data_IF_193494975343
#
_entry.id   IF_193494975343
#
_cell.length_a   1.000
_cell.length_b   1.000
_cell.length_c   1.000
_cell.angle_alpha   90.00
_cell.angle_beta   90.00
_cell.angle_gamma   90.00
#
_symmetry.space_group_name_H-M   'P 1'
#
loop_
_entity.id
_entity.type
_entity.pdbx_description
1 polymer ?
#
# COMPACT_ATOMS: atom_id res chain seq x y z
N UNK A 1 29.22 3.21 -7.52
CA UNK A 1 28.39 3.70 -8.78
C UNK A 1 27.97 5.18 -8.45
N UNK A 2 27.80 5.96 -9.34
CA UNK A 2 27.99 7.26 -9.20
C UNK A 2 26.28 7.54 -8.94
N UNK A 3 25.88 8.64 -8.70
CA UNK A 3 24.43 8.85 -7.95
C UNK A 3 23.69 8.78 -9.14
N UNK A 4 24.19 10.13 -9.83
CA UNK A 4 23.70 10.23 -11.30
C UNK A 4 23.33 8.97 -11.71
N UNK A 5 23.97 8.33 -12.16
CA UNK A 5 23.80 6.63 -12.94
C UNK A 5 22.88 5.43 -11.81
N UNK A 6 22.49 5.91 -10.67
CA UNK A 6 21.65 5.30 -9.83
C UNK A 6 20.08 5.84 -10.04
N UNK A 7 20.04 7.05 -10.05
CA UNK A 7 18.67 7.72 -10.58
C UNK A 7 18.30 7.51 -11.40
N UNK A 8 19.13 7.69 -12.76
CA UNK A 8 18.70 6.92 -14.33
C UNK A 8 18.01 5.61 -14.24
N UNK A 9 19.32 4.82 -13.77
CA UNK A 9 18.07 3.17 -13.26
C UNK A 9 17.02 3.57 -12.66
N UNK A 10 16.53 3.95 -12.14
CA UNK A 10 15.53 3.95 -10.95
C UNK A 10 14.73 4.09 -12.12
N UNK A 11 14.91 5.84 -12.53
CA UNK A 11 13.98 6.44 -13.23
C UNK A 11 13.42 5.14 -15.12
N UNK A 12 14.60 4.71 -15.16
CA UNK A 12 14.04 3.60 -16.65
C UNK A 12 13.39 2.61 -15.65
N UNK A 13 14.06 2.11 -14.88
CA UNK A 13 12.59 0.70 -14.06
C UNK A 13 11.28 1.17 -14.09
N UNK A 14 11.44 2.63 -13.50
CA UNK A 14 9.60 3.44 -12.97
C UNK A 14 9.41 3.98 -14.65
N UNK A 15 9.71 4.28 -15.44
CA UNK A 15 9.37 4.14 -16.21
C UNK A 15 8.21 3.30 -17.34
N UNK A 16 8.97 1.85 -16.76
CA UNK A 16 7.90 0.56 -17.31
C UNK A 16 7.03 0.58 -15.87
N UNK A 17 7.03 0.97 -15.19
CA UNK A 17 5.41 0.48 -13.78
C UNK A 17 3.76 0.56 -14.64
N UNK A 18 3.99 -1.18 -14.56
CA UNK A 18 2.34 -0.59 -14.96
C UNK A 18 1.62 -0.75 -13.45
N UNK A 19 0.64 0.13 -13.47
CA UNK A 19 -0.56 0.67 -12.43
C UNK A 19 -1.92 0.30 -12.16
N UNK A 20 -2.48 -0.78 -12.06
CA UNK A 20 -3.82 -1.05 -12.60
C UNK A 20 -4.42 -0.73 -11.14
N UNK A 21 -5.37 0.43 -10.99
CA UNK A 21 -6.28 -0.02 -9.75
C UNK A 21 -7.73 -0.77 -9.73
N UNK A 22 -7.93 -0.96 -8.88
CA UNK A 22 -9.03 -1.72 -8.76
C UNK A 22 -10.22 -1.65 -7.90
N UNK A 23 -9.84 -0.61 -6.91
CA UNK A 23 -10.95 -0.59 -6.09
C UNK A 23 -10.42 0.30 -4.80
N UNK A 24 -10.76 1.01 -4.56
CA UNK A 24 -10.92 1.95 -3.11
C UNK A 24 -12.44 1.89 -1.88
N UNK A 25 -12.11 1.62 -0.95
CA UNK A 25 -13.57 1.39 -0.04
C UNK A 25 -13.13 1.80 1.20
N UNK A 26 -13.62 2.30 2.34
CA UNK A 26 -13.38 2.72 3.65
C UNK A 26 -14.59 2.54 4.42
N UNK A 27 -14.42 2.45 6.09
CA UNK A 27 -15.09 2.28 7.03
C UNK A 27 -15.04 1.08 7.97
N UNK A 28 -15.71 0.87 8.61
CA UNK A 28 -15.78 -0.29 10.22
C UNK A 28 -15.76 -1.58 9.47
N UNK A 29 -14.77 -2.32 9.64
CA UNK A 29 -15.05 -4.11 8.92
C UNK A 29 -15.07 -4.89 10.69
N UNK A 30 -16.10 -4.94 10.75
CA UNK A 30 -16.64 -6.10 11.29
C UNK A 30 -16.31 -7.65 11.89
N UNK A 31 -16.58 -8.21 10.31
CA UNK A 31 -15.70 -9.44 10.30
C UNK A 31 -14.92 -9.57 9.72
N UNK A 32 -13.71 -8.59 10.22
CA UNK A 32 -11.85 -8.38 9.42
C UNK A 32 -11.30 -9.85 9.61
N UNK A 33 -11.76 -10.75 10.70
CA UNK A 33 -10.79 -11.55 10.62
C UNK A 33 -10.51 -12.82 9.70
N UNK A 34 -9.57 -13.07 9.37
CA UNK A 34 -9.64 -14.30 8.42
C UNK A 34 -8.40 -14.97 8.34
N UNK A 35 -8.43 -16.16 8.60
CA UNK A 35 -7.53 -17.26 8.14
C UNK A 35 -6.35 -17.08 7.61
N UNK A 36 -5.52 -17.56 7.39
CA UNK A 36 -4.26 -17.43 6.84
C UNK A 36 -4.42 -18.17 5.70
N UNK A 37 -4.41 -16.89 4.46
CA UNK A 37 -4.94 -16.61 3.05
C UNK A 37 -3.74 -16.06 2.09
N UNK A 38 -3.65 -16.52 0.58
CA UNK A 38 -2.75 -15.76 0.16
C UNK A 38 -3.44 -14.90 -0.84
N UNK A 39 -3.00 -13.50 -0.59
CA UNK A 39 -3.42 -12.11 -1.57
C UNK A 39 -3.39 -12.44 -2.65
N UNK A 40 -4.17 -11.96 -3.48
CA UNK A 40 -4.82 -11.95 -4.83
C UNK A 40 -4.35 -10.57 -5.70
N UNK A 41 -3.99 -9.64 -4.98
CA UNK A 41 -3.98 -8.45 -5.04
C UNK A 41 -2.68 -7.26 -4.15
N UNK A 42 -2.42 -6.55 -5.05
CA UNK A 42 -1.33 -5.76 -3.68
C UNK A 42 -2.71 -4.39 -2.78
N UNK A 43 -2.49 -4.60 -1.84
CA UNK A 43 -3.41 -3.44 -1.24
C UNK A 43 -2.45 -2.88 -0.02
N UNK A 44 -3.15 -1.45 0.04
CA UNK A 44 -2.60 -0.55 0.96
C UNK A 44 -4.17 -0.39 1.88
N UNK A 45 -3.90 -0.29 3.48
CA UNK A 45 -4.43 0.33 4.11
C UNK A 45 -4.00 1.65 5.12
N UNK A 46 -4.83 2.52 5.11
CA UNK A 46 -4.84 3.32 5.75
C UNK A 46 -6.07 2.98 7.16
N UNK A 47 -4.84 3.20 8.24
CA UNK A 47 -5.84 2.72 9.65
C UNK A 47 -6.19 4.17 10.32
N UNK A 48 -7.42 4.16 10.15
CA UNK A 48 -7.96 5.31 11.09
C UNK A 48 -8.61 5.53 12.61
N UNK A 49 -8.78 4.43 13.05
CA UNK A 49 -9.51 3.79 14.74
C UNK A 49 -8.99 2.00 14.70
N UNK A 50 -9.22 1.87 16.18
CA UNK A 50 -9.80 0.32 16.37
C UNK A 50 -7.67 -0.19 17.00
N UNK A 51 -7.76 -1.16 16.81
CA UNK A 51 -7.18 -2.64 17.15
C UNK A 51 -7.28 -3.95 16.44
N UNK A 52 -6.16 -4.30 16.27
CA UNK A 52 -6.16 -6.18 15.84
C UNK A 52 -4.92 -6.81 15.68
N UNK A 53 -4.64 -7.05 14.56
CA UNK A 53 -3.08 -8.07 14.14
C UNK A 53 -3.11 -8.30 12.73
N UNK A 54 -1.98 -8.12 12.29
CA UNK A 54 -1.91 -8.55 10.49
C UNK A 54 -0.75 -9.29 10.68
N UNK A 55 -0.87 -10.41 10.36
CA UNK A 55 0.40 -11.08 9.88
C UNK A 55 1.09 -11.44 8.36
N UNK A 56 2.24 -10.96 7.43
CA UNK A 56 2.18 -10.92 6.33
C UNK A 56 3.65 -11.45 6.10
N UNK A 57 3.69 -13.11 5.66
CA UNK A 57 4.66 -13.91 5.14
C UNK A 57 5.69 -14.22 6.79
N UNK A 58 4.87 -14.39 7.59
CA UNK A 58 5.03 -14.65 9.23
C UNK A 58 5.53 -13.20 10.25
N UNK A 59 5.30 -12.49 9.65
CA UNK A 59 5.62 -10.90 10.05
C UNK A 59 4.41 -10.60 11.22
N UNK A 60 4.49 -10.24 12.14
CA UNK A 60 3.27 -10.05 12.97
C UNK A 60 3.39 -8.41 12.92
N UNK A 61 1.94 -7.47 12.96
CA UNK A 61 2.24 -6.27 13.01
C UNK A 61 0.89 -6.24 14.02
N UNK A 62 1.13 -5.01 14.40
CA UNK A 62 0.06 -4.40 15.42
C UNK A 62 0.11 -2.96 14.90
N UNK A 63 -1.13 -2.54 13.78
CA UNK A 63 -1.47 -0.92 13.01
C UNK A 63 -2.01 -0.50 14.76
N UNK A 64 -1.64 1.03 14.43
CA UNK A 64 -2.43 1.68 15.64
C UNK A 64 -2.95 2.79 14.19
N UNK A 65 -3.96 3.84 14.84
CA UNK A 65 -4.72 5.27 13.79
C UNK A 65 -3.42 5.84 13.50
N UNK A 66 -3.68 6.36 11.71
CA UNK A 66 -1.95 6.86 11.37
C UNK A 66 -1.59 5.89 10.66
N UNK A 67 -1.36 4.72 10.94
CA UNK A 67 -0.25 3.41 10.54
C UNK A 67 -0.84 3.10 8.60
N UNK A 68 -0.02 3.55 7.90
CA UNK A 68 -0.71 2.26 6.34
C UNK A 68 0.08 0.91 6.67
N UNK A 69 -0.46 0.32 5.90
CA UNK A 69 0.19 -1.22 6.07
C UNK A 69 -0.21 -1.89 4.17
N UNK A 70 1.11 -2.58 3.83
CA UNK A 70 1.41 -2.56 2.36
C UNK A 70 1.08 -4.38 3.24
N UNK A 71 0.16 -4.96 1.89
CA UNK A 71 0.15 -6.32 1.77
C UNK A 71 0.48 -6.81 0.34
N UNK A 72 1.57 -6.90 0.21
CA UNK A 72 1.59 -7.51 -1.43
C UNK A 72 0.63 -8.59 -1.79
N UNK A 73 0.18 -8.49 -3.12
CA UNK A 73 -0.26 -9.81 -3.53
C UNK A 73 0.91 -10.74 -3.67
N UNK A 74 0.42 -12.05 -3.96
CA UNK A 74 0.96 -13.78 -3.64
C UNK A 74 1.35 -13.67 -1.78
N UNK A 75 1.64 -12.73 -1.09
CA UNK A 75 1.89 -12.61 0.37
C UNK A 75 0.92 -13.56 0.91
N UNK A 76 1.48 -14.38 2.13
CA UNK A 76 0.52 -15.08 3.08
C UNK A 76 0.18 -14.66 4.27
N UNK A 77 -1.42 -13.96 4.56
CA UNK A 77 -1.51 -13.04 4.88
C UNK A 77 -2.93 -13.93 6.18
N UNK A 78 -2.61 -13.61 7.69
CA UNK A 78 -3.65 -13.72 8.49
C UNK A 78 -4.22 -12.14 8.95
N UNK A 79 -5.42 -12.17 9.43
CA UNK A 79 -6.38 -10.57 10.02
C UNK A 79 -7.19 -11.30 11.01
N UNK A 80 -6.66 -10.37 12.27
CA UNK A 80 -7.37 -11.11 13.66
C UNK A 80 -7.72 -9.85 14.58
N UNK A 81 -9.09 -9.35 14.90
CA UNK A 81 -9.90 -8.81 15.39
C UNK A 81 -9.69 -9.10 17.30
N UNK A 82 -9.52 -8.49 18.16
CA UNK A 82 -9.54 -8.63 19.72
C UNK A 82 -10.95 -8.64 19.78
N UNK A 83 -12.26 -7.98 19.32
CA UNK A 83 -13.56 -7.69 19.58
C UNK A 83 -14.27 -7.73 17.72
N UNK A 84 -15.56 -7.79 18.46
CA UNK A 84 -16.46 -7.18 17.27
C UNK A 84 -16.54 -6.21 16.19
N UNK A 85 -15.45 -5.51 16.29
CA UNK A 85 -14.70 -4.15 15.62
C UNK A 85 -13.02 -4.31 15.84
N UNK A 86 -12.52 -4.35 14.85
CA UNK A 86 -11.34 -4.27 14.37
C UNK A 86 -10.50 -2.90 14.11
N UNK A 87 -10.84 -2.55 13.02
CA UNK A 87 -10.06 -1.47 12.40
C UNK A 87 -11.26 -0.86 11.65
N UNK A 88 -11.68 0.93 11.59
CA UNK A 88 -11.83 1.68 10.64
C UNK A 88 -11.01 2.02 10.18
N UNK A 89 -10.93 2.00 8.70
CA UNK A 89 -9.71 1.64 7.88
C UNK A 89 -10.22 2.31 6.50
N UNK A 90 -9.10 2.98 5.64
CA UNK A 90 -9.62 2.81 4.14
C UNK A 90 -8.90 2.27 3.68
N UNK A 91 -8.95 1.02 2.36
CA UNK A 91 -8.02 -0.12 1.87
C UNK A 91 -8.26 0.26 0.52
N UNK A 92 -7.29 0.40 -0.23
CA UNK A 92 -6.72 0.63 -1.52
C UNK A 92 -5.89 -0.50 -2.20
N UNK A 93 -7.24 -1.60 -3.31
CA UNK A 93 -6.26 -2.50 -3.48
C UNK A 93 -6.49 -2.08 -5.39
N UNK A 94 -4.83 -2.85 -5.96
CA UNK A 94 -4.25 -2.60 -7.14
C UNK A 94 -3.60 -3.57 -7.49
N UNK A 95 -2.70 -3.63 -8.72
CA UNK A 95 -1.62 -4.01 -9.04
C UNK A 95 -0.69 -3.13 -9.63
N UNK A 96 0.81 -3.17 -9.03
CA UNK A 96 2.09 -2.58 -9.72
C UNK A 96 2.95 -3.61 -10.30
N UNK A 97 3.26 -3.52 -11.60
CA UNK A 97 4.16 -3.91 -11.69
C UNK A 97 5.48 -3.91 -12.91
N UNK A 98 6.26 -4.79 -13.09
CA UNK A 98 7.13 -4.21 -14.57
C UNK A 98 7.12 -5.51 -15.08
N UNK A 99 6.89 -5.26 -16.65
CA UNK A 99 6.93 -6.78 -17.06
C UNK A 99 6.10 -8.03 -16.70
N UNK A 100 5.20 -8.12 -16.02
CA UNK A 100 4.23 -9.03 -15.63
C UNK A 100 4.83 -9.36 -14.36
N UNK A 101 6.13 -8.97 -13.43
CA UNK A 101 6.52 -9.00 -12.04
C UNK A 101 6.45 -7.86 -11.08
N UNK A 102 5.45 -8.17 -9.96
CA UNK A 102 5.39 -7.40 -9.10
C UNK A 102 6.38 -6.34 -8.43
N UNK A 103 6.47 -5.32 -7.91
CA UNK A 103 7.31 -4.15 -7.75
C UNK A 103 7.24 -4.53 -6.45
N UNK A 104 7.16 -5.39 -5.00
CA UNK A 104 6.98 -5.58 -4.18
C UNK A 104 7.75 -6.93 -4.11
N UNK A 105 7.60 -7.65 -4.98
CA UNK A 105 9.14 -8.94 -5.42
C UNK A 105 9.93 -8.21 -5.60
N UNK A 106 10.64 -6.96 -6.54
CA UNK A 106 11.62 -6.78 -7.22
C UNK A 106 12.32 -5.63 -5.65
N UNK A 107 11.59 -5.15 -5.25
CA UNK A 107 11.85 -4.16 -4.41
C UNK A 107 12.00 -4.49 -2.75
N UNK A 108 12.15 -3.91 -1.71
CA UNK A 108 12.01 -4.25 -0.36
C UNK A 108 11.50 -3.12 0.15
N UNK A 109 10.31 -3.16 0.41
CA UNK A 109 9.16 -2.27 1.07
C UNK A 109 8.97 -2.92 2.78
N UNK A 110 8.61 -1.84 3.51
CA UNK A 110 8.66 -2.18 4.81
C UNK A 110 6.42 -2.98 4.77
N UNK A 111 6.36 -3.81 5.74
CA UNK A 111 4.96 -3.84 6.03
C UNK A 111 3.77 -2.52 6.08
N UNK A 112 4.80 -2.26 7.20
CA UNK A 112 3.99 -0.98 7.81
C UNK A 112 4.71 0.00 7.96
N UNK A 113 3.85 1.21 8.05
CA UNK A 113 4.82 2.52 8.04
C UNK A 113 3.86 3.57 9.31
N UNK A 114 4.38 4.41 9.70
CA UNK A 114 4.33 5.53 10.57
C UNK A 114 4.02 6.54 9.20
N UNK A 115 3.72 7.48 8.42
CA UNK A 115 3.90 8.48 7.79
C UNK A 115 4.43 9.23 8.33
N UNK A 116 5.47 10.36 7.96
CA UNK A 116 5.64 11.53 8.91
C UNK A 116 4.62 12.57 8.17
N UNK A 117 3.69 12.38 7.50
CA UNK A 117 2.50 13.05 7.20
C UNK A 117 1.28 12.16 6.98
N UNK A 118 0.48 12.02 8.33
CA UNK A 118 -0.26 11.59 8.44
C UNK A 118 -1.70 12.16 7.39
N UNK A 119 -1.74 13.56 7.23
CA UNK A 119 -2.28 14.30 6.40
C UNK A 119 -2.69 14.33 5.15
N UNK A 120 -1.12 13.94 4.74
CA UNK A 120 -1.05 13.60 3.33
C UNK A 120 -1.45 12.10 2.84
N UNK A 121 -1.42 11.21 3.59
CA UNK A 121 -1.56 10.08 3.54
C UNK A 121 -3.20 10.36 3.43
N UNK A 122 -4.27 10.81 4.64
CA UNK A 122 -5.41 10.67 4.35
C UNK A 122 -6.00 11.66 3.24
N UNK A 123 -5.53 12.23 2.77
CA UNK A 123 -6.07 12.97 1.47
C UNK A 123 -5.49 12.50 0.07
N UNK A 124 -5.06 11.49 0.40
CA UNK A 124 -4.82 10.78 -1.02
C UNK A 124 -5.59 9.83 -0.88
N UNK A 125 -5.66 8.66 0.22
CA UNK A 125 -6.77 8.38 0.16
C UNK A 125 -8.27 8.43 -0.19
N UNK A 126 -8.81 9.98 0.48
CA UNK A 126 -9.76 10.84 0.19
C UNK A 126 -9.88 11.21 -1.30
N UNK A 127 -9.00 11.19 -2.12
CA UNK A 127 -8.89 11.73 -3.03
C UNK A 127 -9.14 10.67 -4.07
N UNK A 128 -8.58 9.08 -3.82
CA UNK A 128 -8.79 8.08 -4.58
C UNK A 128 -10.26 7.95 -4.36
N UNK A 129 -11.09 7.96 -3.41
CA UNK A 129 -12.27 7.77 -3.26
C UNK A 129 -13.02 8.47 -4.30
N UNK A 130 -12.80 9.78 -4.06
CA UNK A 130 -13.68 10.99 -4.91
C UNK A 130 -13.51 10.80 -6.23
N UNK A 131 -12.37 10.13 -6.90
CA UNK A 131 -11.82 9.99 -8.03
C UNK A 131 -12.54 8.75 -8.89
N UNK A 132 -12.51 8.03 -8.29
CA UNK A 132 -12.83 6.46 -8.63
C UNK A 132 -14.13 6.18 -9.59
N UNK A 133 -15.30 7.35 -8.90
CA UNK A 133 -16.49 7.46 -9.16
C UNK A 133 -16.61 8.32 -10.52
N UNK A 134 -15.06 8.78 -10.83
CA UNK A 134 -15.20 9.50 -12.38
C UNK A 134 -15.41 8.76 -13.18
N UNK A 135 -15.42 8.85 -14.19
CA UNK A 135 -15.28 8.25 -15.96
C UNK A 135 -14.39 8.85 -16.98
N UNK A 136 -13.58 9.82 -16.33
CA UNK A 136 -12.85 10.53 -17.11
C UNK A 136 -11.24 10.22 -17.73
N UNK A 137 -10.78 10.65 -18.42
CA UNK A 137 -9.49 10.66 -18.66
C UNK A 137 -8.34 11.19 -17.37
N UNK A 138 -8.76 12.48 -17.24
CA UNK A 138 -8.02 13.01 -16.03
C UNK A 138 -8.02 12.09 -14.43
N UNK A 139 -9.25 11.72 -14.12
CA UNK A 139 -9.22 11.31 -13.12
C UNK A 139 -8.45 9.43 -12.96
N UNK A 140 -8.63 9.10 -14.29
CA UNK A 140 -7.51 7.78 -14.19
C UNK A 140 -5.71 8.44 -13.98
N UNK A 141 -5.56 9.36 -14.60
CA UNK A 141 -4.45 9.62 -14.30
C UNK A 141 -3.75 10.32 -13.18
N UNK A 142 -4.80 11.35 -12.41
CA UNK A 142 -4.42 11.25 -10.91
C UNK A 142 -4.89 9.79 -9.97
N UNK A 143 -5.60 8.82 -10.07
CA UNK A 143 -5.96 7.66 -9.29
C UNK A 143 -4.39 7.47 -9.62
N UNK A 144 -4.00 7.01 -10.78
CA UNK A 144 -2.32 6.37 -10.72
C UNK A 144 -1.42 7.73 -9.91
N UNK A 145 -0.98 8.66 -10.16
CA UNK A 145 -0.55 9.37 -9.80
C UNK A 145 -0.70 9.42 -7.74
N UNK A 146 -1.88 9.51 -7.48
CA UNK A 146 -2.05 8.81 -5.83
C UNK A 146 -1.58 7.57 -5.23
N UNK A 147 -1.57 6.67 -6.46
CA UNK A 147 -1.33 5.50 -6.06
C UNK A 147 0.35 5.27 -6.03
N UNK A 148 0.70 6.01 -6.76
CA UNK A 148 2.63 6.23 -6.87
C UNK A 148 2.92 6.98 -5.59
N UNK A 149 2.36 7.86 -5.43
CA UNK A 149 2.75 8.84 -3.96
C UNK A 149 2.33 8.16 -2.80
N UNK A 150 1.37 7.20 -2.54
CA UNK A 150 1.33 6.42 -1.60
C UNK A 150 2.13 5.48 -1.46
N UNK A 151 2.50 4.62 -2.94
CA UNK A 151 3.77 4.04 -2.62
C UNK A 151 5.14 4.34 -2.40
N UNK A 152 5.51 5.73 -2.69
CA UNK A 152 6.60 6.56 -2.68
C UNK A 152 6.67 6.24 -1.04
N UNK A 153 5.44 6.92 -0.33
CA UNK A 153 5.31 6.82 1.25
C UNK A 153 6.29 5.78 1.66
N UNK A 154 5.79 4.51 1.75
CA UNK A 154 6.30 3.41 2.40
C UNK A 154 7.93 3.76 2.12
N UNK A 155 8.53 3.77 0.56
CA UNK A 155 10.47 4.16 0.39
C UNK A 155 10.65 5.26 1.06
N UNK A 156 9.65 6.50 1.41
CA UNK A 156 10.29 7.58 2.21
C UNK A 156 10.63 7.68 3.73
N UNK A 157 9.38 6.44 4.30
CA UNK A 157 9.88 6.06 5.48
C UNK A 157 10.94 4.94 6.02
N UNK A 158 10.75 3.79 4.38
CA UNK A 158 12.47 2.92 4.36
C UNK A 158 13.58 3.78 4.54
N UNK A 159 14.02 4.85 4.24
CA UNK A 159 14.98 5.66 4.14
C UNK A 159 15.98 5.73 5.58
N UNK A 160 14.97 5.16 6.92
CA UNK A 160 16.07 5.17 8.19
C UNK A 160 16.38 3.68 8.37
N UNK A 161 15.73 2.53 7.46
CA UNK A 161 16.17 0.94 7.19
C UNK A 161 16.40 0.83 6.06
N UNK A 162 17.28 0.76 5.15
CA UNK A 162 17.71 0.25 4.21
C UNK A 162 17.29 -0.11 2.92
N UNK A 163 16.83 1.01 1.65
CA UNK A 163 16.71 0.45 0.46
C UNK A 163 17.86 -0.55 -0.38
N UNK A 164 17.55 -2.08 -0.20
CA UNK A 164 18.19 -3.04 -1.15
C UNK A 164 17.41 -3.40 -2.19
N UNK A 165 17.98 -3.45 -3.04
CA UNK A 165 17.26 -4.51 -4.09
C UNK A 165 16.80 -6.18 -3.97
N UNK A 166 16.08 -6.54 -4.02
CA UNK A 166 16.13 -8.18 -3.91
C UNK A 166 16.89 -9.07 -5.11
#
# INVERSE_FOLDING_TARGET
MDVHNKNQILNQLISKLETEFILIDHGLCPDWSRDTHRRRRDTIYLILDGKGRITVNGETLYPRSGNMVLLPKNSMVSLYSENETCYNKYWCEFLMHFDGISLFDRLSFPYMIEPSDQGRALGLFERLDELHLKTDAASAFLIKAALLELTAMFLENGERHYNTVK
#
